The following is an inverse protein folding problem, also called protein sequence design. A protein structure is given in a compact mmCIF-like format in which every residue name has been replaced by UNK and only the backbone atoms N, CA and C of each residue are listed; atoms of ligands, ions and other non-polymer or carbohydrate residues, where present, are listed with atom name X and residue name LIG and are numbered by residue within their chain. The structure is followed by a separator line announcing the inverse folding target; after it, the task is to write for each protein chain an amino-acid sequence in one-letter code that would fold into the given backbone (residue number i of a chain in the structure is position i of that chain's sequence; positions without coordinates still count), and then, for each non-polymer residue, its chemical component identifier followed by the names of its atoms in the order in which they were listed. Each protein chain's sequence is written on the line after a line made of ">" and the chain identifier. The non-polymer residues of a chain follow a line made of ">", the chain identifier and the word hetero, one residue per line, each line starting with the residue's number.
data_IF_144616142223
#
_entry.id   IF_144616142223
#
_cell.length_a   1.000
_cell.length_b   1.000
_cell.length_c   1.000
_cell.angle_alpha   90.00
_cell.angle_beta   90.00
_cell.angle_gamma   90.00
#
_symmetry.space_group_name_H-M   'P 1'
#
loop_
_entity.id
_entity.type
_entity.pdbx_description
1 polymer ?
#
# COMPACT_ATOMS: atom_id res chain seq x y z
N UNK A 1 -18.36 21.50 -13.00
CA UNK A 1 -18.15 20.77 -11.80
C UNK A 1 -16.83 21.61 -10.78
N UNK A 2 -17.73 21.94 -9.65
CA UNK A 2 -16.75 22.52 -8.33
C UNK A 2 -16.58 21.82 -7.33
N UNK A 3 -15.51 21.42 -6.87
CA UNK A 3 -14.73 20.74 -5.38
C UNK A 3 -15.99 21.22 -4.29
N UNK A 4 -16.28 22.07 -4.09
CA UNK A 4 -17.33 21.74 -3.36
C UNK A 4 -18.76 21.01 -3.51
N UNK A 5 -18.94 20.26 -4.36
CA UNK A 5 -20.02 19.54 -4.79
C UNK A 5 -20.44 18.09 -3.60
N UNK A 6 -21.07 18.36 -2.89
CA UNK A 6 -21.52 17.15 -1.94
C UNK A 6 -22.50 15.91 -2.53
N UNK A 7 -21.66 14.65 -1.87
CA UNK A 7 -22.59 13.26 -2.59
C UNK A 7 -22.61 13.20 -1.29
N UNK A 8 -24.30 12.65 -1.15
CA UNK A 8 -25.09 11.70 -0.24
C UNK A 8 -24.30 10.13 -0.15
N UNK A 9 -23.99 9.77 1.11
CA UNK A 9 -23.73 8.44 1.13
C UNK A 9 -24.62 7.49 0.62
N UNK A 10 -24.55 6.91 -0.48
CA UNK A 10 -25.32 5.78 -0.50
C UNK A 10 -24.83 4.29 0.25
N UNK A 11 -25.64 3.56 0.55
CA UNK A 11 -25.23 2.40 1.19
C UNK A 11 -23.77 1.64 0.78
N UNK A 12 -23.60 1.31 -0.49
CA UNK A 12 -22.44 1.11 -0.96
C UNK A 12 -21.25 2.05 -0.62
N UNK A 13 -20.86 3.29 -0.84
CA UNK A 13 -20.25 4.45 -0.80
C UNK A 13 -19.83 4.09 1.00
N UNK A 14 -20.91 4.35 1.60
CA UNK A 14 -20.53 4.05 3.51
C UNK A 14 -20.24 2.77 3.75
N UNK A 15 -20.12 1.53 3.10
CA UNK A 15 -19.69 0.42 3.40
C UNK A 15 -17.98 0.72 2.68
N UNK A 16 -17.89 1.39 1.75
CA UNK A 16 -16.44 1.42 1.46
C UNK A 16 -15.44 2.52 2.71
N UNK A 17 -16.65 3.83 2.89
CA UNK A 17 -15.70 4.58 3.80
C UNK A 17 -15.71 3.90 5.09
N UNK A 18 -16.12 2.91 5.62
CA UNK A 18 -16.07 2.21 6.92
C UNK A 18 -14.98 1.07 6.63
N UNK A 19 -14.60 0.58 5.76
CA UNK A 19 -13.28 -0.03 5.40
C UNK A 19 -12.26 0.64 5.91
N UNK A 20 -12.41 2.44 4.74
CA UNK A 20 -10.90 3.01 4.29
C UNK A 20 -10.77 3.40 5.82
N UNK A 21 -12.27 3.60 6.94
CA UNK A 21 -11.70 4.13 8.42
C UNK A 21 -11.71 2.90 8.93
N UNK A 22 -11.64 1.70 9.30
CA UNK A 22 -11.23 1.01 10.24
C UNK A 22 -10.18 0.30 10.03
N UNK A 23 -9.86 0.09 8.36
CA UNK A 23 -8.48 0.12 7.82
C UNK A 23 -7.51 0.66 8.12
N UNK A 24 -7.69 1.58 7.22
CA UNK A 24 -6.33 3.02 6.89
C UNK A 24 -6.64 3.29 8.47
N UNK A 25 -7.62 4.10 9.19
CA UNK A 25 -6.89 5.30 10.46
C UNK A 25 -6.93 4.00 12.04
N UNK A 26 -7.03 2.96 11.49
CA UNK A 26 -6.93 1.87 13.10
C UNK A 26 -5.13 1.78 12.37
N UNK A 27 -4.32 1.05 11.35
CA UNK A 27 -3.15 1.47 10.54
C UNK A 27 -2.20 1.91 10.81
N UNK A 28 -3.02 3.26 10.59
CA UNK A 28 -2.35 5.21 10.82
C UNK A 28 -2.10 5.05 12.18
N UNK A 29 -3.24 5.24 13.23
CA UNK A 29 -3.02 5.13 14.23
C UNK A 29 -2.10 4.45 14.81
N UNK A 30 -2.54 3.46 14.64
CA UNK A 30 -1.53 2.29 15.36
C UNK A 30 0.75 2.59 15.17
N UNK A 31 0.29 2.56 13.66
CA UNK A 31 1.82 2.78 13.36
C UNK A 31 2.68 3.99 13.56
N UNK A 32 2.01 5.07 13.74
CA UNK A 32 2.17 6.35 14.18
C UNK A 32 2.40 5.98 15.46
N UNK A 33 1.95 5.60 16.54
CA UNK A 33 2.44 5.53 17.89
C UNK A 33 3.30 4.09 18.33
N UNK A 34 3.86 3.15 17.16
CA UNK A 34 4.37 2.01 17.47
C UNK A 34 5.65 2.45 18.56
N UNK A 35 6.32 2.94 18.04
CA UNK A 35 7.76 3.45 18.20
C UNK A 35 8.05 2.97 19.45
N UNK A 36 7.54 2.56 20.33
CA UNK A 36 7.97 1.76 21.93
C UNK A 36 7.57 0.33 21.80
N UNK A 37 7.17 -0.29 20.56
CA UNK A 37 6.45 -1.59 20.34
C UNK A 37 6.99 -2.29 19.20
N UNK A 38 7.39 -1.78 18.43
CA UNK A 38 7.90 -1.73 17.00
C UNK A 38 8.98 -2.57 16.63
N UNK A 39 9.23 -4.07 16.74
CA UNK A 39 10.68 -4.39 16.37
C UNK A 39 11.17 -3.92 15.57
N UNK A 40 12.48 -3.72 15.48
CA UNK A 40 13.20 -3.13 14.00
C UNK A 40 13.61 -4.52 13.24
N UNK A 41 13.35 -3.89 12.02
CA UNK A 41 14.11 -5.26 11.00
C UNK A 41 15.62 -5.35 11.51
N UNK A 42 16.18 -6.57 11.62
CA UNK A 42 17.38 -7.26 11.87
C UNK A 42 18.80 -6.22 10.56
N UNK A 43 18.19 -6.25 9.47
CA UNK A 43 19.07 -5.38 8.66
C UNK A 43 19.48 -3.68 9.28
N UNK A 44 18.57 -3.24 9.74
CA UNK A 44 19.08 -2.21 10.28
C UNK A 44 19.98 -1.85 11.16
N UNK A 45 20.73 -3.34 11.61
CA UNK A 45 22.29 -4.23 12.35
C UNK A 45 23.18 -4.01 11.33
N UNK A 46 24.17 -3.16 11.72
CA UNK A 46 25.47 -3.71 11.05
C UNK A 46 26.33 -4.03 12.00
N UNK A 47 27.24 -5.51 11.63
CA UNK A 47 28.25 -5.77 12.25
C UNK A 47 27.69 -6.08 13.91
N UNK A 48 26.42 -6.79 13.98
CA UNK A 48 25.65 -6.04 15.39
C UNK A 48 25.35 -4.89 16.37
N UNK A 49 25.68 -3.77 15.69
CA UNK A 49 25.34 -2.30 16.17
C UNK A 49 23.99 -1.85 15.56
N UNK A 50 23.79 -1.72 16.02
CA UNK A 50 22.69 -0.57 15.18
C UNK A 50 22.74 0.94 14.38
N UNK A 51 22.47 0.61 13.19
CA UNK A 51 23.22 1.90 12.46
C UNK A 51 21.59 2.81 12.64
N UNK A 52 22.47 4.13 13.02
CA UNK A 52 21.65 4.92 13.35
C UNK A 52 20.88 5.80 11.80
N UNK A 53 21.61 5.69 10.45
CA UNK A 53 21.07 5.93 9.45
C UNK A 53 20.00 4.92 8.99
N UNK A 54 20.16 3.67 8.62
CA UNK A 54 19.32 2.83 8.32
C UNK A 54 18.09 2.57 9.34
N UNK A 55 18.27 2.92 10.60
CA UNK A 55 17.28 3.16 11.47
C UNK A 55 16.42 4.21 11.59
N UNK A 56 16.88 5.36 11.27
CA UNK A 56 16.13 6.56 10.46
C UNK A 56 14.98 6.21 9.03
N UNK A 57 15.83 5.77 8.46
CA UNK A 57 15.50 5.34 6.95
C UNK A 57 14.09 4.39 7.43
N UNK A 58 14.08 3.14 8.14
CA UNK A 58 13.48 2.60 7.87
C UNK A 58 12.28 3.27 8.68
N UNK A 59 12.10 3.86 10.19
CA UNK A 59 11.52 4.83 10.50
C UNK A 59 10.76 5.66 9.70
N UNK A 60 11.06 6.85 8.41
CA UNK A 60 10.46 7.36 7.77
C UNK A 60 9.74 6.72 7.02
N UNK A 61 10.48 5.55 6.43
CA UNK A 61 9.36 4.74 5.73
C UNK A 61 8.34 4.20 6.21
N UNK A 62 8.17 3.86 7.50
CA UNK A 62 6.99 3.07 8.02
C UNK A 62 6.47 4.58 8.77
N UNK A 63 6.71 5.64 9.13
CA UNK A 63 6.03 6.38 9.45
C UNK A 63 5.15 7.19 7.96
N UNK A 64 5.45 7.43 6.96
CA UNK A 64 5.29 7.87 5.50
C UNK A 64 3.71 6.66 5.51
N UNK A 65 4.35 5.63 5.72
CA UNK A 65 2.96 4.68 5.13
C UNK A 65 1.75 4.85 6.44
N UNK A 66 2.20 5.28 7.29
CA UNK A 66 1.13 5.32 8.74
C UNK A 66 0.33 6.77 8.47
N UNK A 67 0.95 7.87 8.00
CA UNK A 67 0.70 9.51 7.77
C UNK A 67 -0.56 9.03 6.84
N UNK A 68 0.07 8.59 5.32
CA UNK A 68 -0.86 8.39 4.44
C UNK A 68 -2.38 7.72 4.72
N UNK A 69 -2.06 6.54 5.20
CA UNK A 69 -3.16 5.59 6.01
C UNK A 69 -4.47 6.66 7.14
N UNK A 70 -3.91 7.41 7.77
CA UNK A 70 -4.67 8.40 8.72
C UNK A 70 -5.04 9.12 8.01
N UNK A 71 -4.50 10.10 6.80
CA UNK A 71 -5.30 10.85 6.35
C UNK A 71 -6.63 10.63 5.48
N UNK A 72 -6.26 9.24 4.66
CA UNK A 72 -7.59 8.57 3.90
C UNK A 72 -8.58 7.88 4.68
N UNK A 73 -8.40 7.73 6.01
CA UNK A 73 -9.42 7.32 7.25
C UNK A 73 -9.85 8.21 7.82
N UNK A 74 -9.06 9.17 7.80
CA UNK A 74 -9.95 10.51 8.47
C UNK A 74 -10.71 10.90 7.88
N UNK A 75 -10.55 11.29 6.31
CA UNK A 75 -11.17 11.76 5.13
C UNK A 75 -12.46 10.85 5.30
N UNK A 76 -12.24 9.74 5.45
CA UNK A 76 -13.87 8.63 5.36
C UNK A 76 -14.24 8.95 6.55
N UNK A 77 -13.86 8.86 7.68
CA UNK A 77 -14.63 9.04 9.14
C UNK A 77 -15.31 10.30 8.85
N UNK A 78 -14.40 11.66 8.25
CA UNK A 78 -15.19 12.94 8.37
C UNK A 78 -16.55 12.55 7.39
N UNK A 79 -16.75 11.62 6.06
CA UNK A 79 -17.18 12.08 4.92
C UNK A 79 -19.01 10.50 6.09
N UNK A 80 -18.46 10.01 6.77
CA UNK A 80 -19.27 8.91 7.83
C UNK A 80 -19.79 9.64 8.85
N UNK A 81 -19.68 10.39 9.38
CA UNK A 81 -19.70 11.71 10.50
C UNK A 81 -21.05 12.35 9.75
N UNK A 82 -20.34 13.10 8.70
CA UNK A 82 -21.27 14.53 8.14
C UNK A 82 -22.37 14.00 7.01
N UNK A 83 -22.18 12.60 6.88
CA UNK A 83 -23.31 11.84 6.17
C UNK A 83 -23.56 12.42 4.49
N UNK A 84 -22.32 13.25 4.26
CA UNK A 84 -22.06 13.18 2.71
C UNK A 84 -20.56 13.64 2.59
N UNK A 85 -20.01 13.81 1.58
CA UNK A 85 -18.60 13.80 1.02
C UNK A 85 -18.77 15.12 0.20
N UNK A 86 -17.36 15.35 -0.20
CA UNK A 86 -17.25 16.21 -0.89
C UNK A 86 -16.86 16.09 -2.17
N UNK A 87 -16.86 16.20 -3.21
CA UNK A 87 -16.07 16.01 -4.51
C UNK A 87 -14.76 15.98 -4.33
N UNK A 88 -13.92 16.67 -3.90
CA UNK A 88 -12.57 17.06 -3.26
C UNK A 88 -12.30 15.67 -2.45
N UNK A 89 -12.54 15.27 -1.23
CA UNK A 89 -12.75 14.36 -0.18
C UNK A 89 -12.88 13.05 -1.08
N UNK A 90 -13.53 12.50 -1.94
CA UNK A 90 -14.00 11.73 -3.33
C UNK A 90 -12.47 11.60 -3.74
N UNK A 91 -12.05 12.77 -3.94
CA UNK A 91 -11.07 12.34 -5.32
C UNK A 91 -9.41 12.63 -4.45
N UNK A 92 -9.51 12.84 -3.37
CA UNK A 92 -8.45 12.47 -2.65
C UNK A 92 -8.16 11.07 -2.26
N UNK A 93 -9.42 10.24 -1.81
CA UNK A 93 -9.69 8.65 -1.95
C UNK A 93 -8.74 8.43 -3.32
N UNK A 94 -8.90 8.39 -3.96
CA UNK A 94 -9.17 8.02 -5.33
C UNK A 94 -7.29 8.25 -5.51
N UNK A 95 -7.06 9.78 -5.88
CA UNK A 95 -5.66 9.48 -5.77
C UNK A 95 -4.77 8.74 -4.60
N UNK A 96 -5.12 9.29 -3.31
CA UNK A 96 -4.67 8.22 -2.56
C UNK A 96 -4.31 6.91 -2.95
N UNK A 97 -5.24 5.77 -2.90
CA UNK A 97 -5.43 4.43 -3.72
C UNK A 97 -4.45 4.38 -4.92
N UNK A 98 -4.84 5.17 -5.73
CA UNK A 98 -4.24 4.72 -7.33
C UNK A 98 -2.15 4.96 -6.51
N UNK A 99 -2.13 6.05 -5.87
CA UNK A 99 -0.79 6.13 -5.25
C UNK A 99 -0.33 4.79 -4.94
N UNK A 100 -1.12 4.45 -3.87
CA UNK A 100 -0.82 3.58 -3.61
C UNK A 100 -0.55 2.03 -4.41
N UNK A 101 -1.46 1.58 -5.07
CA UNK A 101 -1.58 0.85 -6.44
C UNK A 101 -0.31 0.90 -7.36
N UNK A 102 0.30 2.09 -7.79
CA UNK A 102 1.10 2.33 -8.21
C UNK A 102 2.25 2.07 -7.13
N UNK A 103 2.29 1.69 -6.40
CA UNK A 103 4.15 1.49 -5.35
C UNK A 103 3.79 0.18 -5.10
N UNK A 104 2.57 -0.47 -5.23
CA UNK A 104 2.70 -2.17 -5.24
C UNK A 104 2.62 -2.47 -6.92
N UNK A 105 2.48 -1.94 -7.90
CA UNK A 105 3.02 -2.25 -9.22
C UNK A 105 4.60 -2.04 -9.65
N UNK A 106 4.84 -1.17 -8.55
CA UNK A 106 6.81 -1.07 -8.92
C UNK A 106 7.29 -1.81 -8.03
N UNK A 107 7.01 -1.92 -7.00
CA UNK A 107 7.73 -3.20 -5.77
C UNK A 107 7.61 -4.57 -6.33
N UNK A 108 6.48 -5.17 -7.46
CA UNK A 108 6.51 -6.64 -7.22
C UNK A 108 6.94 -7.87 -6.80
N UNK A 109 7.19 -8.59 -6.10
CA UNK A 109 8.29 -9.86 -6.23
C UNK A 109 7.78 -10.85 -7.05
N UNK A 110 8.89 -11.40 -7.67
CA UNK A 110 8.79 -12.34 -8.95
C UNK A 110 8.79 -13.63 -8.54
N UNK A 111 7.46 -14.19 -9.31
CA UNK A 111 6.90 -15.36 -8.96
C UNK A 111 5.31 -15.44 -8.34
N UNK A 112 5.05 -16.21 -7.66
CA UNK A 112 3.76 -16.48 -7.38
C UNK A 112 3.43 -15.30 -5.71
N UNK A 113 4.35 -15.56 -5.43
CA UNK A 113 4.66 -13.77 -4.17
C UNK A 113 3.85 -12.80 -4.70
N UNK A 114 4.85 -12.08 -6.00
CA UNK A 114 4.06 -11.32 -6.45
C UNK A 114 2.48 -11.01 -6.64
N UNK A 115 1.83 -12.27 -6.92
CA UNK A 115 0.30 -12.55 -7.18
C UNK A 115 -0.41 -12.35 -5.78
N UNK A 116 0.49 -13.25 -4.85
CA UNK A 116 -0.15 -13.19 -3.44
C UNK A 116 -0.03 -11.80 -2.56
N UNK A 117 0.94 -10.83 -3.72
CA UNK A 117 1.10 -9.24 -3.00
C UNK A 117 -0.28 -8.81 -2.85
N UNK A 118 -0.54 -8.48 -3.86
CA UNK A 118 -2.18 -8.16 -4.52
C UNK A 118 -3.03 -8.69 -4.26
N UNK A 119 -3.41 -10.14 -3.87
CA UNK A 119 -4.74 -10.46 -3.16
C UNK A 119 -4.61 -10.73 -1.89
N UNK A 120 -3.73 -10.41 -0.85
CA UNK A 120 -3.92 -10.08 0.76
C UNK A 120 -3.66 -8.87 1.11
N UNK A 121 -3.73 -7.78 -0.08
CA UNK A 121 -3.51 -6.51 0.26
C UNK A 121 -5.29 -5.77 -0.05
N UNK A 122 -5.70 -5.21 1.41
CA UNK A 122 -6.80 -4.60 0.76
C UNK A 122 -7.07 -3.47 0.10
N UNK A 123 -5.89 -2.66 0.01
CA UNK A 123 -5.85 -1.75 -1.21
C UNK A 123 -6.29 -2.04 -2.62
N UNK A 124 -6.18 -3.27 -2.75
CA UNK A 124 -6.18 -3.76 -4.13
C UNK A 124 -7.98 -3.73 -4.15
N UNK A 125 -8.14 -4.56 -3.20
CA UNK A 125 -9.63 -4.32 -3.40
C UNK A 125 -10.38 -3.06 -3.17
N UNK A 126 -10.06 -2.65 -2.37
CA UNK A 126 -10.68 -0.94 -2.27
C UNK A 126 -10.40 -0.03 -3.49
N UNK A 127 -9.52 -0.26 -4.15
CA UNK A 127 -9.31 0.52 -5.30
C UNK A 127 -10.19 -0.14 -6.43
N UNK A 128 -10.41 -1.37 -6.27
CA UNK A 128 -11.09 -2.30 -7.42
C UNK A 128 -12.60 -1.56 -7.18
N UNK A 129 -13.59 -1.41 -5.99
CA UNK A 129 -14.76 -1.07 -5.69
C UNK A 129 -14.60 0.16 -5.88
N UNK A 130 -13.69 0.89 -5.76
CA UNK A 130 -13.85 2.24 -5.74
C UNK A 130 -13.59 2.77 -7.61
N UNK A 131 -12.53 2.34 -8.33
CA UNK A 131 -13.16 2.40 -9.57
C UNK A 131 -14.03 2.16 -10.66
N UNK A 132 -14.83 0.85 -10.06
CA UNK A 132 -15.84 -0.17 -10.38
C UNK A 132 -16.71 0.75 -10.17
N UNK A 133 -17.41 1.31 -8.95
CA UNK A 133 -18.59 1.88 -8.40
C UNK A 133 -19.00 3.32 -8.36
N UNK A 134 -17.70 3.87 -8.25
CA UNK A 134 -17.41 5.64 -7.86
C UNK A 134 -16.63 6.21 -8.46
N UNK A 135 -16.30 5.80 -10.10
CA UNK A 135 -15.57 6.48 -11.01
C UNK A 135 -16.22 7.80 -11.67
N UNK A 136 -17.73 8.05 -11.64
CA UNK A 136 -18.09 8.60 -11.71
C UNK A 136 -18.31 10.17 -11.39
N UNK A 137 -18.09 9.56 -9.84
CA UNK A 137 -18.44 10.61 -8.51
C UNK A 137 -17.04 11.67 -8.84
N UNK A 138 -15.89 11.42 -9.18
CA UNK A 138 -14.88 11.54 -10.02
C UNK A 138 -14.52 12.55 -11.72
N UNK A 139 -14.05 13.79 -10.97
CA UNK A 139 -13.29 14.41 -12.20
C UNK A 139 -13.15 13.41 -13.45
N UNK A 140 -13.21 13.58 -15.15
CA UNK A 140 -12.17 13.10 -15.40
C UNK A 140 -10.48 12.79 -15.59
N UNK A 141 -10.74 14.43 -15.41
CA UNK A 141 -8.95 14.77 -14.85
C UNK A 141 -8.10 13.70 -13.62
N UNK A 142 -9.11 13.51 -12.54
CA UNK A 142 -8.39 13.19 -11.50
C UNK A 142 -8.59 11.26 -11.61
N UNK A 143 -9.47 10.75 -12.89
CA UNK A 143 -9.54 9.33 -12.92
C UNK A 143 -8.31 9.44 -14.25
N UNK A 144 -7.84 9.58 -14.92
CA UNK A 144 -7.02 9.95 -16.06
C UNK A 144 -5.83 10.12 -15.48
N UNK A 145 -5.11 10.84 -14.21
CA UNK A 145 -4.54 10.65 -13.21
C UNK A 145 -4.07 9.54 -12.95
N UNK A 146 -5.14 9.04 -12.01
CA UNK A 146 -5.00 7.54 -11.45
C UNK A 146 -4.89 6.58 -12.37
N UNK A 147 -4.97 6.76 -13.36
CA UNK A 147 -4.80 5.34 -14.32
C UNK A 147 -3.14 5.60 -14.94
N UNK A 148 -2.49 6.86 -14.92
CA UNK A 148 -1.29 7.21 -15.35
C UNK A 148 -0.56 6.86 -14.14
N UNK A 149 -1.00 6.45 -12.73
CA UNK A 149 -0.22 6.61 -12.04
C UNK A 149 0.30 4.76 -11.82
N UNK A 150 -1.17 4.24 -12.43
CA UNK A 150 -0.60 2.58 -12.45
C UNK A 150 -0.14 2.00 -13.82
N UNK A 151 -0.19 3.03 -14.53
CA UNK A 151 0.76 2.72 -16.43
C UNK A 151 1.92 3.24 -15.69
N UNK A 152 2.47 3.81 -14.93
CA UNK A 152 3.61 4.77 -14.53
C UNK A 152 4.38 3.65 -13.13
N UNK A 153 3.85 2.82 -12.06
CA UNK A 153 4.16 1.46 -11.67
C UNK A 153 4.74 0.48 -12.18
N UNK A 154 3.51 -0.03 -13.61
CA UNK A 154 4.22 -0.82 -14.32
C UNK A 154 5.26 -0.98 -15.39
N UNK A 155 5.41 0.81 -15.49
CA UNK A 155 6.68 1.10 -16.55
C UNK A 155 8.00 1.01 -15.93
N UNK A 156 8.02 1.24 -14.07
CA UNK A 156 9.10 1.33 -13.35
C UNK A 156 9.07 -0.06 -13.08
N UNK A 157 8.39 -0.84 -12.91
CA UNK A 157 8.17 -2.67 -12.54
C UNK A 157 9.10 -3.39 -13.72
N UNK A 158 9.06 -2.97 -14.64
CA UNK A 158 9.39 -3.86 -16.18
C UNK A 158 10.34 -2.79 -16.42
N UNK A 159 10.59 -1.49 -16.27
CA UNK A 159 11.83 -0.72 -17.09
C UNK A 159 13.30 -0.76 -15.84
N UNK A 160 12.97 -0.91 -14.83
CA UNK A 160 13.56 -1.14 -13.37
C UNK A 160 14.01 -2.13 -12.53
N UNK A 161 12.76 -2.46 -11.67
CA UNK A 161 12.59 -3.53 -10.49
C UNK A 161 12.93 -4.71 -11.16
N UNK A 162 12.18 -5.24 -12.20
CA UNK A 162 12.83 -6.19 -12.84
C UNK A 162 14.53 -6.35 -12.94
N UNK A 163 15.08 -5.07 -13.53
CA UNK A 163 16.54 -5.12 -13.77
C UNK A 163 17.20 -5.01 -12.68
N UNK A 164 16.73 -4.70 -11.40
CA UNK A 164 17.45 -4.96 -10.17
C UNK A 164 17.70 -6.22 -9.27
N UNK A 165 16.68 -7.22 -9.77
CA UNK A 165 16.60 -8.18 -9.27
C UNK A 165 17.00 -9.34 -10.37
N UNK A 166 18.56 -9.48 -10.92
CA UNK A 166 18.77 -10.63 -12.09
C UNK A 166 19.63 -12.09 -11.20
N UNK A 167 19.01 -13.03 -11.67
CA UNK A 167 17.76 -13.22 -12.46
C UNK A 167 16.25 -13.14 -12.30
N UNK A 168 15.10 -12.83 -12.67
CA UNK A 168 14.20 -12.38 -11.57
C UNK A 168 13.33 -13.24 -11.67
N UNK A 169 13.81 -13.93 -10.57
CA UNK A 169 13.12 -15.62 -10.10
C UNK A 169 13.18 -15.60 -8.83
N UNK A 170 12.01 -16.14 -7.63
CA UNK A 170 11.82 -16.05 -6.51
C UNK A 170 13.22 -16.66 -5.46
N UNK A 171 13.71 -17.67 -6.40
CA UNK A 171 15.32 -18.07 -5.71
C UNK A 171 15.94 -17.54 -5.40
N UNK A 172 16.49 -15.97 -6.53
CA UNK A 172 17.14 -15.07 -6.02
C UNK A 172 16.36 -13.95 -4.75
N UNK A 173 15.27 -13.86 -5.05
CA UNK A 173 14.99 -12.69 -4.14
C UNK A 173 14.70 -13.27 -2.89
N UNK A 174 14.46 -14.65 -2.80
CA UNK A 174 14.71 -15.32 -1.16
C UNK A 174 16.00 -15.11 -0.87
N UNK A 175 17.16 -15.75 -1.45
CA UNK A 175 18.94 -15.42 -1.13
C UNK A 175 18.56 -14.00 -0.29
N UNK A 176 18.22 -13.16 -0.92
CA UNK A 176 18.05 -11.50 -0.69
C UNK A 176 17.93 -10.72 0.56
N UNK A 177 16.29 -11.61 0.92
CA UNK A 177 15.27 -11.76 2.34
C UNK A 177 15.83 -12.57 3.62
N UNK A 178 16.40 -13.47 3.22
CA UNK A 178 17.85 -14.58 3.83
C UNK A 178 18.78 -13.49 4.60
N UNK A 179 19.61 -13.07 3.93
CA UNK A 179 20.41 -12.31 3.77
C UNK A 179 20.16 -10.64 4.79
N UNK A 180 18.99 -10.36 4.10
CA UNK A 180 18.29 -8.78 4.81
C UNK A 180 18.13 -9.51 6.45
N UNK A 181 18.32 -10.55 6.83
CA UNK A 181 17.85 -11.30 8.03
C UNK A 181 16.44 -11.42 8.06
N UNK A 182 15.48 -11.51 7.49
CA UNK A 182 14.23 -11.41 7.63
C UNK A 182 13.52 -12.54 8.90
N UNK A 183 12.40 -12.89 9.44
CA UNK A 183 12.37 -13.74 10.40
C UNK A 183 12.02 -15.42 9.40
N UNK A 184 12.67 -16.29 9.89
CA UNK A 184 12.14 -17.50 9.34
C UNK A 184 10.89 -17.81 9.29
N UNK A 185 9.80 -17.59 9.92
CA UNK A 185 8.44 -17.38 9.74
C UNK A 185 7.87 -16.97 8.69
N UNK A 186 8.66 -15.60 8.20
CA UNK A 186 7.95 -14.78 7.52
C UNK A 186 8.23 -15.47 6.38
N UNK A 187 9.63 -16.30 5.99
CA UNK A 187 10.12 -16.89 4.92
C UNK A 187 9.30 -18.15 4.53
N UNK A 188 9.28 -18.88 5.63
CA UNK A 188 8.44 -20.09 5.24
C UNK A 188 6.92 -19.94 4.84
N UNK A 189 6.28 -18.77 5.17
CA UNK A 189 5.15 -18.37 4.34
C UNK A 189 5.40 -17.96 3.02
N UNK A 190 6.34 -17.07 2.49
CA UNK A 190 6.62 -16.66 1.49
C UNK A 190 7.35 -17.93 0.65
N UNK A 191 7.60 -19.07 0.80
CA UNK A 191 8.26 -20.28 0.38
C UNK A 191 6.40 -21.47 0.14
N UNK A 192 5.58 -21.19 0.99
CA UNK A 192 4.27 -21.99 0.80
C UNK A 192 3.89 -20.96 -0.30
N UNK A 193 3.71 -19.82 0.02
CA UNK A 193 3.11 -19.33 -1.46
C UNK A 193 3.21 -19.27 -2.84
N UNK A 194 4.97 -19.06 -2.92
CA UNK A 194 5.72 -19.18 -4.12
C UNK A 194 5.48 -20.70 -4.39
N UNK A 195 5.39 -21.53 -3.71
CA UNK A 195 5.37 -23.35 -3.78
C UNK A 195 7.13 -23.64 -3.74
N UNK A 196 7.72 -22.76 -3.64
CA UNK A 196 9.25 -23.23 -3.34
C UNK A 196 9.15 -24.64 -2.61
N UNK A 197 10.15 -25.16 -3.19
CA UNK A 197 10.77 -26.36 -2.43
C UNK A 197 12.03 -26.50 -2.44
N UNK A 198 13.08 -26.60 -1.25
CA UNK A 198 14.13 -26.10 -1.19
C UNK A 198 14.53 -27.88 -1.60
N UNK A 199 15.16 -27.87 -2.99
CA UNK A 199 15.77 -28.79 -2.96
C UNK A 199 17.07 -29.25 -2.80
#
# INVERSE_FOLDING_TARGET
>A
MISTELFELTLALKIVLWVEAIVYLGLGIFEIFDDFFRKLPSWTKLNGKLNAYLFMEDKMQHKFHAIVCFFLGFIALNGLIEGAVTRFEIELLFIGLGLIMMLLWMIMPPGKVGIAMFLTKPETYLSIAMFSLFSDLIRVEILIICILFNVWGIAVFIFNTRKLIIPYTYKRFRGDVIEAGISKNKIKAWDKMSGYKEN
#
